data_IF_813432505699
#
_entry.id   IF_813432505699
#
_cell.length_a   1.000
_cell.length_b   1.000
_cell.length_c   1.000
_cell.angle_alpha   90.00
_cell.angle_beta   90.00
_cell.angle_gamma   90.00
#
_symmetry.space_group_name_H-M   'P 1'
#
loop_
_entity.id
_entity.type
_entity.pdbx_description
1 polymer ?
#
# COMPACT_ATOMS: atom_id res chain seq x y z
N UNK A 1 19.79 10.05 8.20
CA UNK A 1 19.19 10.03 6.89
C UNK A 1 18.78 8.74 6.00
N UNK A 2 18.10 8.22 6.03
CA UNK A 2 17.90 7.11 4.63
C UNK A 2 18.20 7.74 3.49
N UNK A 3 19.02 6.80 2.46
CA UNK A 3 19.48 6.46 1.57
C UNK A 3 17.99 6.74 0.73
N UNK A 4 17.94 7.06 -0.61
CA UNK A 4 17.47 6.57 -1.58
C UNK A 4 16.58 5.34 -2.08
N UNK A 5 17.96 4.88 -1.88
CA UNK A 5 17.78 3.27 -2.21
C UNK A 5 17.04 2.61 -0.96
N UNK A 6 17.48 3.05 0.37
CA UNK A 6 16.80 2.99 1.60
C UNK A 6 15.09 2.66 1.48
N UNK A 7 15.21 3.96 1.28
CA UNK A 7 13.20 4.26 0.72
C UNK A 7 13.12 3.17 0.28
N UNK A 8 13.40 2.71 -1.29
CA UNK A 8 13.08 2.01 -1.94
C UNK A 8 13.07 0.36 -1.54
N UNK A 9 13.90 0.11 -0.73
CA UNK A 9 13.86 -1.34 0.16
C UNK A 9 13.11 -1.54 1.11
N UNK A 10 12.03 -0.54 1.95
CA UNK A 10 11.03 0.10 2.61
C UNK A 10 10.08 -0.17 1.79
N UNK A 11 9.84 0.20 1.07
CA UNK A 11 8.26 0.42 -0.17
C UNK A 11 8.00 -0.77 -0.78
N UNK A 12 9.76 -1.57 -1.31
CA UNK A 12 9.52 -3.13 -1.79
C UNK A 12 9.57 -4.19 -0.97
N UNK A 13 9.38 -3.96 0.25
CA UNK A 13 9.73 -4.88 1.43
C UNK A 13 10.63 -6.08 1.40
N UNK A 14 11.61 -5.73 0.46
CA UNK A 14 13.39 -6.76 -0.23
C UNK A 14 14.28 -5.66 -0.28
N UNK A 15 14.99 -6.38 -0.74
CA UNK A 15 16.49 -5.61 -1.21
C UNK A 15 16.01 -4.86 -2.39
N UNK A 16 16.45 -3.75 -3.12
CA UNK A 16 16.07 -3.49 -4.55
C UNK A 16 17.18 -4.27 -5.70
N UNK A 17 16.89 -4.60 -6.52
CA UNK A 17 17.95 -5.37 -7.51
C UNK A 17 19.12 -4.13 -7.84
N UNK A 18 20.38 -4.76 -7.81
CA UNK A 18 21.60 -4.16 -8.36
C UNK A 18 21.61 -2.89 -9.00
N UNK A 19 20.74 -3.10 -10.13
CA UNK A 19 20.65 -2.28 -11.24
C UNK A 19 20.22 -0.97 -10.52
N UNK A 20 19.41 -1.01 -9.39
CA UNK A 20 19.39 0.25 -8.33
C UNK A 20 20.28 1.33 -8.10
N UNK A 21 21.16 0.79 -8.13
CA UNK A 21 22.63 1.11 -7.32
C UNK A 21 23.10 2.19 -8.33
N UNK A 22 22.63 2.26 -9.41
CA UNK A 22 23.21 2.83 -10.34
C UNK A 22 22.51 4.05 -11.03
N UNK A 23 21.31 4.36 -10.66
CA UNK A 23 20.47 5.16 -11.40
C UNK A 23 20.60 6.89 -9.86
N UNK A 24 20.30 7.88 -10.80
CA UNK A 24 20.33 9.03 -9.74
C UNK A 24 19.22 8.65 -8.46
N UNK A 25 19.36 9.77 -7.58
CA UNK A 25 19.14 9.67 -6.34
C UNK A 25 17.63 9.94 -6.08
N UNK A 26 17.64 11.14 -7.09
CA UNK A 26 15.76 11.87 -7.25
C UNK A 26 15.25 10.86 -7.96
N UNK A 27 15.49 9.83 -9.62
CA UNK A 27 15.01 9.01 -10.33
C UNK A 27 14.80 7.49 -9.04
N UNK A 28 15.28 7.25 -8.47
CA UNK A 28 15.24 6.76 -6.88
C UNK A 28 13.90 6.73 -6.06
N UNK A 29 14.20 7.95 -5.72
CA UNK A 29 13.60 9.04 -4.65
C UNK A 29 11.93 8.61 -5.31
N UNK A 30 11.70 9.72 -6.75
CA UNK A 30 10.81 9.20 -7.10
C UNK A 30 9.57 8.17 -7.73
N UNK A 31 10.78 6.92 -7.44
CA UNK A 31 9.85 5.48 -7.80
C UNK A 31 9.51 4.76 -6.15
N UNK A 32 10.57 5.59 -5.40
CA UNK A 32 10.22 5.26 -4.01
C UNK A 32 8.88 5.79 -3.44
N UNK A 33 8.63 7.08 -4.17
CA UNK A 33 6.93 7.61 -3.57
C UNK A 33 5.82 7.20 -4.63
N UNK A 34 6.21 6.79 -5.77
CA UNK A 34 5.13 6.05 -6.61
C UNK A 34 4.69 5.18 -6.27
N UNK A 35 5.66 3.99 -5.43
CA UNK A 35 5.29 3.00 -5.04
C UNK A 35 4.10 3.22 -3.80
N UNK A 36 4.77 4.11 -3.17
CA UNK A 36 4.01 4.17 -1.63
C UNK A 36 2.70 4.64 -2.46
N UNK A 37 2.64 5.60 -2.70
CA UNK A 37 1.39 6.25 -3.39
C UNK A 37 0.74 5.02 -3.52
N UNK A 38 1.52 4.28 -4.57
CA UNK A 38 0.49 2.72 -5.11
C UNK A 38 -0.41 1.76 -4.14
N UNK A 39 0.24 1.84 -3.29
CA UNK A 39 0.53 1.26 -1.72
C UNK A 39 -1.08 1.94 -1.54
N UNK A 40 -0.96 2.93 -0.94
CA UNK A 40 -1.82 3.76 -0.26
C UNK A 40 -3.28 3.24 -1.13
N UNK A 41 -3.27 3.88 -2.43
CA UNK A 41 -4.05 3.99 -3.48
C UNK A 41 -5.06 2.43 -3.54
N UNK A 42 -4.35 1.42 -3.12
CA UNK A 42 -4.58 -0.12 -3.21
C UNK A 42 -5.16 -0.39 -1.90
N UNK A 43 -4.84 0.21 -0.96
CA UNK A 43 -5.15 -0.15 0.22
C UNK A 43 -6.72 0.47 0.03
N UNK A 44 -6.89 1.77 -0.39
CA UNK A 44 -8.21 1.96 -0.18
C UNK A 44 -9.01 1.80 -1.25
N UNK A 45 -8.48 1.20 -2.16
CA UNK A 45 -9.33 0.15 -3.07
C UNK A 45 -10.08 -0.93 -2.41
N UNK A 46 -9.15 -1.86 -1.31
CA UNK A 46 -9.30 -2.87 -1.01
C UNK A 46 -10.43 -2.60 0.27
N UNK A 47 -10.34 -1.54 0.97
CA UNK A 47 -10.87 -1.40 1.89
C UNK A 47 -12.02 -0.82 1.45
N UNK A 48 -12.46 0.22 0.23
CA UNK A 48 -13.91 0.61 -0.68
C UNK A 48 -14.51 -0.62 -0.77
N UNK A 49 -14.00 -1.84 -1.45
CA UNK A 49 -14.48 -3.64 -1.94
C UNK A 49 -14.65 -4.04 -0.99
N UNK A 50 -13.86 -4.11 0.25
CA UNK A 50 -14.75 -4.81 1.91
C UNK A 50 -15.90 -3.83 2.47
N UNK A 51 -16.04 -2.85 2.03
CA UNK A 51 -17.15 -1.98 2.81
C UNK A 51 -18.34 -2.21 1.58
N UNK A 52 -17.89 -2.01 0.39
CA UNK A 52 -19.23 -2.73 -1.03
C UNK A 52 -19.84 -4.33 -0.52
N UNK A 53 -18.75 -5.29 -0.47
CA UNK A 53 -19.20 -6.40 0.05
C UNK A 53 -20.70 -6.73 1.31
N UNK A 54 -20.12 -5.50 2.43
CA UNK A 54 -20.77 -5.49 3.15
C UNK A 54 -22.51 -5.37 2.81
N UNK A 55 -22.59 -4.63 1.67
CA UNK A 55 -24.02 -4.83 0.83
C UNK A 55 -24.92 -5.86 0.49
N UNK A 56 -23.89 -8.02 0.76
CA UNK A 56 -24.22 -8.61 0.70
C UNK A 56 -24.68 -9.11 2.23
N UNK A 57 -24.56 -8.53 2.82
CA UNK A 57 -24.58 -8.95 4.77
C UNK A 57 -25.96 -8.21 4.67
N UNK A 58 -27.01 -8.92 5.46
CA UNK A 58 -28.71 -8.65 6.05
C UNK A 58 -28.31 -7.67 6.82
N UNK A 59 -28.63 -6.54 6.67
CA UNK A 59 -28.96 -5.03 7.40
C UNK A 59 -28.83 -5.48 8.51
N UNK A 60 -29.49 -6.46 9.43
CA UNK A 60 -29.42 -6.75 11.16
C UNK A 60 -28.01 -6.67 11.44
N UNK A 61 -27.29 -7.79 10.59
CA UNK A 61 -25.69 -8.13 11.11
C UNK A 61 -24.62 -7.60 10.51
N UNK A 62 -25.05 -6.24 9.89
CA UNK A 62 -23.94 -5.56 9.44
C UNK A 62 -23.14 -5.02 9.81
N UNK A 63 -23.68 -4.36 11.03
CA UNK A 63 -23.14 -3.58 11.74
C UNK A 63 -22.09 -4.23 12.84
N UNK A 64 -22.38 -5.56 13.27
CA UNK A 64 -21.21 -6.49 14.05
C UNK A 64 -20.13 -6.89 12.99
N UNK A 65 -20.90 -7.42 11.88
CA UNK A 65 -19.49 -7.98 10.69
C UNK A 65 -18.52 -6.63 10.42
N UNK A 66 -19.18 -5.30 10.36
CA UNK A 66 -18.23 -4.26 9.76
C UNK A 66 -17.09 -4.06 10.52
N UNK A 67 -17.70 -4.43 12.55
CA UNK A 67 -16.80 -4.26 13.42
C UNK A 67 -15.84 -5.22 13.70
N UNK A 68 -15.62 -6.36 12.65
CA UNK A 68 -14.72 -6.98 12.70
C UNK A 68 -13.94 -7.71 11.77
N UNK A 69 -14.44 -6.43 10.57
CA UNK A 69 -13.46 -6.66 9.17
C UNK A 69 -12.50 -5.70 9.07
N UNK A 70 -12.79 -4.10 9.84
CA UNK A 70 -12.65 -2.97 9.71
C UNK A 70 -11.88 -2.58 11.20
N UNK A 71 -11.56 -3.28 12.01
CA UNK A 71 -10.86 -3.12 13.27
C UNK A 71 -9.54 -2.64 13.40
#
# INVERSE_FOLDING_TARGET
MATAVEKLATELGTAPPDGFSGLAADDVEFLAEALRKAREDQSAGLDQAAEDSLKMVPAIARGPVRRILFR
#
